data_IF_775196884608
#
_entry.id   IF_775196884608
#
_cell.length_a   1.000
_cell.length_b   1.000
_cell.length_c   1.000
_cell.angle_alpha   90.00
_cell.angle_beta   90.00
_cell.angle_gamma   90.00
#
_symmetry.space_group_name_H-M   'P 1'
#
loop_
_entity.id
_entity.type
_entity.pdbx_description
1 polymer ?
#
# COMPACT_ATOMS: atom_id res chain seq x y z
N UNK A 1 9.94 9.54 -3.72
CA UNK A 1 9.40 10.65 -3.76
C UNK A 1 11.09 11.41 -4.80
N UNK A 2 11.93 11.05 -3.71
CA UNK A 2 13.53 11.87 -4.59
C UNK A 2 13.49 11.21 -5.18
N UNK A 3 13.21 10.32 -6.17
CA UNK A 3 13.75 9.47 -7.79
C UNK A 3 12.76 10.03 -8.75
N UNK A 4 12.08 10.66 -8.97
CA UNK A 4 10.95 11.58 -9.57
C UNK A 4 11.39 12.85 -9.79
N UNK A 5 11.89 12.75 -11.42
CA UNK A 5 12.11 14.33 -12.26
C UNK A 5 11.33 15.46 -11.84
N UNK A 6 9.93 14.79 -11.71
CA UNK A 6 8.91 16.06 -12.19
C UNK A 6 8.00 16.44 -10.28
N UNK A 7 8.75 15.61 -9.38
CA UNK A 7 8.28 15.68 -7.83
C UNK A 7 6.48 15.18 -8.25
N UNK A 8 5.87 14.07 -9.06
CA UNK A 8 4.68 13.93 -9.12
C UNK A 8 4.16 13.20 -7.52
N UNK A 9 5.31 12.76 -6.56
CA UNK A 9 4.45 12.35 -5.63
C UNK A 9 4.03 13.04 -4.32
N UNK A 10 3.19 12.72 -3.50
CA UNK A 10 3.23 13.58 -2.18
C UNK A 10 2.16 12.73 -1.18
N UNK A 11 2.69 13.35 0.31
CA UNK A 11 1.76 12.34 1.31
C UNK A 11 0.80 12.85 1.70
N UNK A 12 -0.41 12.57 1.45
CA UNK A 12 -1.58 13.12 2.59
C UNK A 12 -1.43 13.12 3.73
N UNK A 13 -2.73 14.04 4.38
CA UNK A 13 -2.74 14.00 6.14
C UNK A 13 -3.12 12.62 6.54
N UNK A 14 -3.42 11.90 5.68
CA UNK A 14 -3.18 10.75 6.71
C UNK A 14 -2.43 9.30 6.24
N UNK A 15 -1.08 10.23 5.82
CA UNK A 15 -0.03 9.17 6.10
C UNK A 15 0.31 8.76 4.23
N UNK A 16 -0.95 8.33 3.65
CA UNK A 16 -1.22 7.95 1.95
C UNK A 16 -0.02 8.57 1.41
N UNK A 17 1.08 7.62 0.89
CA UNK A 17 1.71 8.73 -0.60
C UNK A 17 0.89 8.20 -1.63
N UNK A 18 0.69 9.36 -2.03
CA UNK A 18 -0.23 9.78 -3.89
C UNK A 18 1.07 10.18 -4.58
N UNK A 19 0.14 10.18 -5.59
CA UNK A 19 1.04 10.68 -7.01
C UNK A 19 -0.35 11.62 -7.93
N UNK A 20 0.28 12.63 -8.21
CA UNK A 20 -0.66 13.35 -9.79
C UNK A 20 0.16 12.79 -10.91
N UNK A 21 -0.96 11.84 -11.41
CA UNK A 21 -1.29 11.93 -12.81
C UNK A 21 -0.72 12.79 -14.20
N UNK A 22 -1.24 14.00 -13.77
CA UNK A 22 -1.35 15.23 -14.94
C UNK A 22 0.54 15.10 -14.77
N UNK A 23 0.73 15.59 -13.79
CA UNK A 23 2.74 15.82 -13.41
C UNK A 23 3.14 14.08 -14.11
N UNK A 24 2.50 13.28 -14.03
CA UNK A 24 3.57 11.94 -14.30
C UNK A 24 3.92 11.99 -15.48
N UNK A 25 5.38 11.87 -16.28
CA UNK A 25 5.88 11.75 -17.32
C UNK A 25 5.93 10.28 -18.08
N UNK A 26 5.56 9.47 -17.27
CA UNK A 26 5.95 8.15 -17.20
C UNK A 26 7.60 7.79 -17.61
N UNK A 27 7.98 8.23 -16.93
CA UNK A 27 9.65 8.07 -16.96
C UNK A 27 10.39 6.56 -16.44
N UNK A 28 9.27 6.27 -15.56
CA UNK A 28 9.62 5.07 -15.15
C UNK A 28 10.61 4.57 -13.98
N UNK A 29 11.51 5.93 -13.22
CA UNK A 29 12.14 5.20 -12.02
C UNK A 29 11.51 5.37 -10.92
N UNK A 30 11.06 5.68 -10.59
CA UNK A 30 9.68 5.30 -9.84
C UNK A 30 10.07 3.62 -9.54
N UNK A 31 9.73 2.58 -10.69
CA UNK A 31 9.75 1.71 -10.34
C UNK A 31 11.08 1.15 -10.24
N UNK A 32 12.06 1.30 -10.86
CA UNK A 32 13.03 0.74 -10.40
C UNK A 32 13.99 1.49 -9.03
N UNK A 33 13.65 2.31 -8.76
CA UNK A 33 13.93 2.95 -6.95
C UNK A 33 13.03 1.88 -5.97
N UNK A 34 11.95 1.90 -6.30
CA UNK A 34 10.84 0.65 -5.52
C UNK A 34 11.23 -0.27 -4.83
N UNK A 35 11.69 -1.05 -3.92
CA UNK A 35 12.14 -2.17 -3.45
C UNK A 35 10.94 -3.58 -3.53
N UNK A 36 9.83 -2.74 -3.63
CA UNK A 36 8.76 -3.34 -3.55
C UNK A 36 8.17 -3.62 -4.81
N UNK A 37 8.19 -2.92 -5.93
CA UNK A 37 7.93 -3.02 -7.18
C UNK A 37 6.41 -2.51 -7.30
N UNK A 38 6.36 -1.78 -6.19
CA UNK A 38 4.74 -1.21 -6.27
C UNK A 38 4.26 -0.28 -7.72
N UNK A 39 4.98 0.57 -8.02
CA UNK A 39 4.24 1.43 -9.40
C UNK A 39 4.11 0.45 -10.84
N UNK A 40 3.21 0.34 -11.01
CA UNK A 40 2.75 -0.59 -11.99
C UNK A 40 2.40 0.67 -13.26
N UNK A 41 2.68 0.61 -14.68
CA UNK A 41 2.46 1.28 -15.85
C UNK A 41 1.28 0.05 -16.72
N UNK A 42 0.57 0.59 -17.28
CA UNK A 42 -0.67 0.89 -17.91
C UNK A 42 -0.35 0.12 -19.67
N UNK A 43 0.85 0.54 -20.05
CA UNK A 43 1.49 0.18 -21.13
C UNK A 43 3.03 -0.13 -21.33
N UNK A 44 3.09 -1.41 -21.69
CA UNK A 44 4.84 -1.72 -22.21
C UNK A 44 5.37 -2.02 -23.34
N UNK A 45 5.35 -0.52 -23.96
CA UNK A 45 6.43 0.11 -25.05
C UNK A 45 7.88 -0.15 -24.83
N UNK A 46 8.36 -0.93 -25.81
CA UNK A 46 9.79 -0.46 -25.71
C UNK A 46 10.58 0.55 -26.35
N UNK A 47 9.52 1.46 -26.87
CA UNK A 47 10.14 2.69 -27.62
C UNK A 47 9.14 3.65 -27.46
N UNK A 48 7.76 3.85 -26.43
CA UNK A 48 6.36 4.83 -26.30
C UNK A 48 6.20 4.64 -24.93
N UNK A 49 5.84 5.90 -24.53
CA UNK A 49 5.63 6.21 -23.13
C UNK A 49 4.68 4.87 -22.45
N UNK A 50 5.50 4.43 -20.95
CA UNK A 50 4.95 3.43 -20.25
C UNK A 50 3.58 3.84 -19.81
N UNK A 51 2.80 4.78 -20.41
CA UNK A 51 1.55 5.10 -19.81
C UNK A 51 2.04 6.36 -18.35
N UNK A 52 0.81 6.61 -17.94
CA UNK A 52 0.93 7.24 -16.33
C UNK A 52 1.15 6.43 -15.73
N UNK A 53 2.27 6.13 -14.66
CA UNK A 53 2.53 5.61 -13.82
C UNK A 53 0.84 5.16 -12.81
N UNK A 54 0.57 4.15 -12.07
CA UNK A 54 -0.37 3.89 -10.92
C UNK A 54 0.26 3.20 -10.04
N UNK A 55 -0.18 3.00 -8.79
CA UNK A 55 0.04 2.60 -7.79
C UNK A 55 -1.13 2.07 -6.70
N UNK A 56 -0.94 1.18 -5.59
CA UNK A 56 -2.11 1.27 -4.80
C UNK A 56 -2.22 2.55 -4.06
N UNK A 57 -3.31 3.14 -4.00
CA UNK A 57 -3.57 4.33 -3.41
C UNK A 57 -4.08 4.57 -2.30
N UNK A 58 -4.25 3.38 -1.54
CA UNK A 58 -5.36 2.88 -0.43
C UNK A 58 -6.93 3.47 -0.76
N UNK A 59 -7.32 3.63 -1.56
CA UNK A 59 -8.19 3.75 -2.46
C UNK A 59 -8.93 5.68 -1.47
N UNK A 60 -7.53 6.29 -1.30
CA UNK A 60 -7.37 7.84 -0.52
C UNK A 60 -7.41 8.72 -2.06
N UNK A 61 -8.16 8.31 -3.32
CA UNK A 61 -7.64 8.94 -4.42
C UNK A 61 -6.63 9.51 -5.24
N UNK A 62 -6.65 11.15 -5.65
CA UNK A 62 -5.54 11.82 -5.78
C UNK A 62 -5.25 13.15 -5.28
N UNK A 63 -4.98 14.22 -6.42
CA UNK A 63 -4.81 15.28 -5.80
C UNK A 63 -5.98 16.20 -6.32
N UNK A 64 -7.32 15.77 -6.65
CA UNK A 64 -8.33 16.54 -7.32
C UNK A 64 -9.33 16.48 -6.28
N UNK A 65 -10.03 17.29 -6.57
CA UNK A 65 -11.13 17.25 -5.63
C UNK A 65 -12.20 15.96 -5.20
N UNK A 66 -12.21 15.53 -4.20
CA UNK A 66 -12.78 14.49 -3.83
C UNK A 66 -14.10 14.22 -3.87
N UNK A 67 -14.68 12.82 -4.15
CA UNK A 67 -15.89 12.68 -5.15
C UNK A 67 -16.06 13.75 -6.71
N UNK A 68 -15.04 14.01 -6.94
CA UNK A 68 -15.35 14.86 -8.57
C UNK A 68 -15.42 13.62 -9.75
N UNK A 69 -16.03 13.97 -10.54
CA UNK A 69 -15.72 13.34 -12.37
C UNK A 69 -13.96 12.66 -12.31
N UNK A 70 -13.58 14.26 -12.23
CA UNK A 70 -11.90 13.58 -12.58
C UNK A 70 -10.78 12.61 -11.46
N UNK A 71 -11.39 12.78 -10.24
CA UNK A 71 -10.83 11.88 -9.15
C UNK A 71 -11.44 10.40 -10.00
N UNK A 72 -12.37 10.53 -9.95
CA UNK A 72 -13.19 9.04 -10.01
C UNK A 72 -12.52 8.21 -11.36
N UNK A 73 -12.33 9.09 -12.50
CA UNK A 73 -12.02 8.54 -13.93
C UNK A 73 -10.58 8.71 -14.11
N UNK A 74 -9.91 9.26 -13.12
CA UNK A 74 -7.89 9.14 -13.18
C UNK A 74 -7.60 7.88 -11.73
N UNK A 75 -8.40 7.82 -10.55
CA UNK A 75 -8.25 7.14 -9.54
C UNK A 75 -9.26 6.06 -9.13
N UNK A 76 -10.27 6.08 -9.66
CA UNK A 76 -11.44 5.02 -8.66
C UNK A 76 -12.17 6.42 -8.05
N UNK A 77 -12.97 5.56 -7.08
CA UNK A 77 -13.44 5.90 -5.84
C UNK A 77 -12.75 6.49 -4.97
N UNK A 78 -12.65 7.46 -4.05
CA UNK A 78 -12.06 7.54 -3.08
C UNK A 78 -13.21 7.21 -1.64
N UNK A 79 -12.68 6.19 -1.68
CA UNK A 79 -13.25 5.53 0.28
C UNK A 79 -12.85 5.76 1.00
N UNK A 80 -11.37 6.44 1.39
CA UNK A 80 -10.94 7.18 2.82
C UNK A 80 -11.72 8.51 2.96
N UNK A 81 -12.24 9.27 2.08
CA UNK A 81 -12.97 10.69 2.03
C UNK A 81 -14.44 10.25 2.41
N UNK A 82 -14.98 9.15 2.07
CA UNK A 82 -16.35 8.45 2.66
C UNK A 82 -16.46 8.02 4.16
N UNK A 83 -15.09 7.65 4.89
CA UNK A 83 -14.93 7.36 6.39
C UNK A 83 -15.00 5.94 5.79
N UNK A 84 -14.66 5.39 5.16
CA UNK A 84 -14.89 3.82 4.74
C UNK A 84 -13.35 3.29 4.70
N UNK A 85 -13.23 2.23 4.89
CA UNK A 85 -11.82 1.27 4.22
C UNK A 85 -11.96 1.32 2.87
N UNK A 86 -10.30 0.96 2.59
CA UNK A 86 -9.99 0.30 1.53
C UNK A 86 -10.70 -1.15 0.94
N UNK A 87 -10.90 -1.02 -0.05
CA UNK A 87 -12.20 -2.15 -0.57
C UNK A 87 -11.62 -3.24 -0.17
N UNK A 88 -10.12 -3.81 -0.67
CA UNK A 88 -9.59 -4.67 -0.54
C UNK A 88 -9.43 -5.33 1.01
N UNK A 89 -9.06 -4.34 1.66
CA UNK A 89 -9.36 -4.57 3.04
C UNK A 89 -11.16 -5.12 3.79
N UNK A 90 -11.93 -4.36 3.00
CA UNK A 90 -13.53 -4.11 3.34
C UNK A 90 -13.72 -5.65 2.94
N UNK A 91 -13.60 -5.79 1.99
CA UNK A 91 -14.22 -7.24 0.84
C UNK A 91 -13.38 -8.71 1.42
N UNK A 92 -12.11 -8.13 2.27
CA UNK A 92 -11.44 -9.41 2.62
C UNK A 92 -12.56 -10.70 3.66
N UNK A 93 -13.09 -11.59 3.03
CA UNK A 93 -14.00 -12.11 3.88
C UNK A 93 -13.25 -13.02 4.88
N UNK A 94 -12.14 -13.18 4.65
CA UNK A 94 -11.05 -14.37 5.58
C UNK A 94 -10.53 -13.16 7.02
N UNK A 95 -11.11 -12.00 6.68
CA UNK A 95 -9.78 -11.09 7.62
C UNK A 95 -8.36 -11.16 7.58
N UNK A 96 -7.62 -11.32 6.42
CA UNK A 96 -6.16 -11.41 6.14
C UNK A 96 -5.74 -9.82 5.87
N UNK A 97 -6.62 -9.12 5.27
CA UNK A 97 -6.06 -7.93 4.83
C UNK A 97 -6.60 -7.39 6.14
N UNK A 98 -6.33 -6.00 6.74
CA UNK A 98 -6.95 -5.15 7.60
C UNK A 98 -6.03 -3.82 7.23
N UNK A 99 -6.93 -2.74 7.51
CA UNK A 99 -6.68 -1.45 7.91
C UNK A 99 -7.50 -0.60 8.50
N UNK A 100 -6.83 0.36 8.57
CA UNK A 100 -6.94 1.37 9.64
C UNK A 100 -5.97 2.16 10.12
N UNK A 101 -6.22 2.98 11.47
CA UNK A 101 -5.39 3.68 11.86
C UNK A 101 -4.00 2.66 12.29
N UNK A 102 -2.62 3.13 12.40
CA UNK A 102 -1.22 2.27 12.55
C UNK A 102 -1.33 1.72 13.72
N UNK A 103 -1.47 2.60 15.02
CA UNK A 103 -1.36 2.00 16.27
C UNK A 103 -2.56 0.62 16.37
N UNK A 104 -3.63 1.10 15.82
CA UNK A 104 -5.43 0.01 15.79
C UNK A 104 -4.53 -1.17 15.22
N UNK A 105 -4.27 -1.41 14.52
CA UNK A 105 -4.13 -2.60 12.77
C UNK A 105 -2.72 -3.32 14.05
N UNK A 106 -1.64 -2.25 14.40
CA UNK A 106 -0.45 -2.85 15.11
C UNK A 106 -0.57 -3.62 16.52
N UNK A 107 -1.60 -3.24 16.85
CA UNK A 107 -2.50 -3.79 18.45
C UNK A 107 -3.04 -4.96 18.30
N UNK A 108 -4.14 -5.03 16.71
CA UNK A 108 -4.35 -6.42 16.31
C UNK A 108 -3.35 -7.70 16.12
N UNK A 109 -2.25 -7.02 15.48
CA UNK A 109 -1.61 -7.95 14.72
C UNK A 109 -0.72 -8.66 15.89
N UNK A 110 -0.33 -7.78 17.20
CA UNK A 110 0.51 -8.63 18.64
C UNK A 110 -0.40 -9.58 19.51
N UNK A 111 -1.67 -9.00 18.98
CA UNK A 111 -3.07 -10.29 19.95
C UNK A 111 -2.87 -11.41 18.93
N UNK A 112 -3.26 -11.47 17.15
CA UNK A 112 -2.79 -12.54 16.61
C UNK A 112 -1.66 -13.05 16.60
N UNK A 113 -0.45 -12.53 16.85
CA UNK A 113 0.67 -13.08 17.26
C UNK A 113 0.89 -13.80 18.25
N UNK A 114 0.41 -13.36 19.28
CA UNK A 114 0.02 -14.27 20.72
C UNK A 114 -0.74 -15.45 20.71
N UNK A 115 -2.06 -15.12 20.34
CA UNK A 115 -3.27 -15.96 19.99
C UNK A 115 -2.94 -17.15 18.94
N UNK A 116 -1.60 -17.01 18.18
CA UNK A 116 -1.52 -17.92 17.38
C UNK A 116 -0.37 -19.32 17.98
N UNK A 117 -0.19 -18.42 19.06
CA UNK A 117 1.08 -19.28 19.64
C UNK A 117 2.54 -19.03 18.37
N UNK A 118 2.67 -18.31 17.86
CA UNK A 118 3.76 -17.91 17.19
C UNK A 118 4.35 -17.14 17.46
N UNK A 119 4.82 -17.18 18.45
CA UNK A 119 5.91 -16.28 19.32
C UNK A 119 7.06 -16.70 18.92
N UNK A 120 7.97 -15.14 18.84
CA UNK A 120 9.47 -15.54 18.25
C UNK A 120 10.68 -16.90 17.99
N UNK A 121 9.80 -18.03 18.36
CA UNK A 121 10.40 -19.38 17.99
C UNK A 121 9.54 -20.45 17.73
N UNK A 122 8.97 -19.91 16.05
CA UNK A 122 8.28 -21.38 15.55
C UNK A 122 9.20 -22.36 14.85
N UNK A 123 10.53 -21.80 15.08
CA UNK A 123 11.87 -23.25 15.23
C UNK A 123 13.03 -22.99 16.19
N UNK A 124 12.17 -22.93 17.57
CA UNK A 124 13.45 -22.69 18.27
C UNK A 124 14.06 -23.74 18.53
N UNK A 125 15.24 -23.60 19.19
CA UNK A 125 16.40 -25.13 19.69
C UNK A 125 15.67 -26.12 21.06
N UNK A 126 14.27 -25.11 21.28
CA UNK A 126 13.63 -25.60 22.62
C UNK A 126 12.52 -27.03 21.99
N UNK A 127 12.35 -26.13 21.17
CA UNK A 127 11.51 -27.24 19.71
C UNK A 127 12.13 -28.32 19.16
N UNK A 128 13.21 -28.21 18.86
CA UNK A 128 13.65 -29.03 17.81
C UNK A 128 14.46 -30.17 18.58
N UNK A 129 14.85 -30.02 19.70
CA UNK A 129 16.25 -30.52 20.52
C UNK A 129 15.57 -30.72 22.12
N UNK A 130 14.36 -30.01 22.29
CA UNK A 130 13.87 -30.36 24.27
C UNK A 130 14.87 -29.55 25.13
N UNK A 131 14.25 -28.59 25.80
CA UNK A 131 14.60 -28.08 27.04
C UNK A 131 15.74 -28.94 27.90
N UNK A 132 17.13 -28.42 28.02
CA UNK A 132 17.80 -29.94 28.73
C UNK A 132 17.70 -29.09 30.22
N UNK A 133 16.55 -29.39 31.08
CA UNK A 133 16.54 -28.95 32.08
C UNK A 133 17.83 -29.13 32.92
N UNK A 134 18.74 -28.35 33.55
CA UNK A 134 19.93 -28.55 34.28
C UNK A 134 19.34 -27.68 35.81
#
# INVERSE_FOLDING_TARGET
>A
MAVCPVDCFYQNEEGVVLHSKDLCIGCGYCFYACPFGAPQFPQAGNFGSRGKMDKCTFCAGGPEENHSTAEFAKYGRNRIAEGKLPICAEMCATKALLAGDGDVVSGIYRERVVARGFGSGAWGWGSAYGQRDG
#
